data_IF_717429118046
#
_entry.id   IF_717429118046
#
_cell.length_a   1.000
_cell.length_b   1.000
_cell.length_c   1.000
_cell.angle_alpha   90.00
_cell.angle_beta   90.00
_cell.angle_gamma   90.00
#
_symmetry.space_group_name_H-M   'P 1'
#
loop_
_entity.id
_entity.type
_entity.pdbx_description
1 polymer ?
#
# COMPACT_ATOMS: atom_id res chain seq x y z
N UNK A 1 0.18 12.36 -5.68
CA UNK A 1 -1.45 12.12 -5.72
C UNK A 1 -1.75 10.92 -5.76
N UNK A 2 -2.46 10.04 -5.58
CA UNK A 2 -2.99 8.77 -6.12
C UNK A 2 -3.17 8.87 -7.52
N UNK A 3 -3.40 10.01 -8.00
CA UNK A 3 -3.91 9.93 -9.61
C UNK A 3 -2.75 9.80 -10.34
N UNK A 4 -1.04 9.62 -9.89
CA UNK A 4 -0.21 9.23 -10.35
C UNK A 4 0.43 7.93 -9.97
N UNK A 5 0.93 7.47 -10.96
CA UNK A 5 2.07 6.16 -10.41
C UNK A 5 3.05 6.54 -9.72
N UNK A 6 2.54 5.93 -8.69
CA UNK A 6 4.04 5.59 -7.17
C UNK A 6 4.04 4.96 -6.39
N UNK A 7 3.90 3.51 -6.84
CA UNK A 7 4.61 2.09 -6.21
C UNK A 7 5.76 1.72 -7.10
N UNK A 8 6.72 1.58 -6.92
CA UNK A 8 7.60 1.34 -7.63
C UNK A 8 7.82 -0.03 -7.32
N UNK A 9 8.64 -0.61 -8.02
CA UNK A 9 9.34 -2.22 -7.66
C UNK A 9 10.22 -2.57 -8.42
N UNK A 10 11.21 -2.70 -7.22
CA UNK A 10 12.84 -2.77 -8.02
C UNK A 10 12.86 -4.86 -8.42
N UNK A 11 14.24 -4.78 -9.44
CA UNK A 11 14.73 -6.15 -9.16
C UNK A 11 15.82 -5.98 -8.09
N UNK A 12 16.03 -6.41 -7.21
CA UNK A 12 17.77 -5.98 -6.21
C UNK A 12 18.53 -6.33 -6.61
N UNK A 13 18.79 -8.15 -7.43
CA UNK A 13 19.52 -8.47 -8.16
C UNK A 13 20.25 -7.74 -9.38
N UNK A 14 19.32 -7.55 -10.16
CA UNK A 14 19.04 -6.61 -11.60
C UNK A 14 19.69 -5.25 -11.57
N UNK A 15 18.50 -4.36 -10.48
CA UNK A 15 18.39 -2.93 -10.75
C UNK A 15 17.33 -2.89 -11.32
N UNK A 16 16.62 -3.65 -12.52
CA UNK A 16 16.02 -3.35 -13.27
C UNK A 16 14.41 -2.71 -12.50
N UNK A 17 13.85 -1.85 -12.88
CA UNK A 17 12.34 -1.41 -12.59
C UNK A 17 11.76 -2.30 -13.17
N UNK A 18 10.43 -2.94 -12.53
CA UNK A 18 9.85 -4.07 -12.46
C UNK A 18 8.34 -3.73 -12.76
N UNK A 19 7.82 -2.15 -12.47
CA UNK A 19 6.09 -2.19 -12.03
C UNK A 19 6.80 -0.89 -11.62
N UNK A 20 5.58 0.30 -12.37
CA UNK A 20 5.38 1.64 -11.67
C UNK A 20 4.09 1.82 -11.96
N UNK A 21 2.97 2.13 -10.72
CA UNK A 21 1.96 1.26 -10.93
C UNK A 21 1.13 2.68 -10.03
N UNK A 22 -0.42 2.82 -10.16
CA UNK A 22 -1.14 3.35 -9.53
C UNK A 22 -1.24 2.88 -8.26
N UNK A 23 -1.55 2.93 -7.18
CA UNK A 23 -1.61 3.00 -6.05
C UNK A 23 -2.51 3.35 -5.11
N UNK A 24 -3.94 2.79 -4.39
CA UNK A 24 -4.95 3.70 -3.51
C UNK A 24 -4.53 3.75 -2.25
N UNK A 25 -4.94 4.23 -0.90
CA UNK A 25 -4.96 4.43 0.60
C UNK A 25 -5.92 4.17 1.02
N UNK A 26 -5.92 4.18 2.71
CA UNK A 26 -7.11 3.87 3.04
C UNK A 26 -7.85 4.96 3.14
N UNK A 27 -8.82 5.17 3.66
CA UNK A 27 -10.19 5.94 2.95
C UNK A 27 -10.37 7.14 4.29
N UNK A 28 -9.25 6.61 5.64
CA UNK A 28 -8.94 7.82 6.70
C UNK A 28 -7.70 8.33 6.21
N UNK A 29 -6.99 7.97 5.44
CA UNK A 29 -5.38 8.15 4.93
C UNK A 29 -5.67 9.67 4.43
N UNK A 30 -6.56 9.71 4.22
CA UNK A 30 -6.68 11.21 3.29
C UNK A 30 -6.49 12.52 4.02
N UNK A 31 -5.67 13.42 2.76
CA UNK A 31 -5.40 14.77 3.47
C UNK A 31 -6.95 15.25 3.60
N UNK A 32 -6.99 16.34 4.81
CA UNK A 32 -8.35 16.79 5.06
C UNK A 32 -8.91 17.90 3.51
N UNK A 33 -10.17 17.78 2.74
CA UNK A 33 -10.58 18.21 1.62
C UNK A 33 -9.54 17.90 0.61
N UNK A 34 -8.67 17.08 0.21
CA UNK A 34 -7.87 16.36 -0.56
C UNK A 34 -7.91 14.38 -0.49
N UNK A 35 -8.99 13.79 -1.56
CA UNK A 35 -8.96 12.59 -1.68
C UNK A 35 -7.61 11.87 -2.19
N UNK A 36 -7.33 12.59 -2.62
CA UNK A 36 -5.86 11.92 -3.57
C UNK A 36 -4.64 12.36 -2.64
N UNK A 37 -4.82 13.01 -1.63
CA UNK A 37 -3.50 12.71 -0.68
C UNK A 37 -3.61 12.47 0.25
N UNK A 38 -2.13 11.70 1.13
CA UNK A 38 -2.73 10.92 2.16
C UNK A 38 -1.89 12.13 2.92
N UNK A 39 -3.03 12.17 4.10
CA UNK A 39 -2.39 13.30 5.34
C UNK A 39 -2.12 12.98 6.86
N UNK A 40 -1.95 11.67 6.80
CA UNK A 40 -1.98 10.49 8.12
C UNK A 40 -2.06 8.74 7.40
N UNK A 41 -1.65 8.32 8.39
CA UNK A 41 -0.97 6.95 8.48
C UNK A 41 -1.24 6.27 9.78
N UNK A 42 -1.60 4.85 9.97
CA UNK A 42 -1.68 4.68 11.51
C UNK A 42 -1.65 3.36 11.55
N UNK A 43 -1.26 2.47 12.93
CA UNK A 43 -0.90 1.28 13.29
C UNK A 43 -2.07 0.66 13.63
N UNK A 44 -2.84 1.78 14.29
CA UNK A 44 -4.32 0.99 14.65
C UNK A 44 -5.32 0.19 14.15
N UNK A 45 -5.68 -0.70 15.24
CA UNK A 45 -6.75 -1.50 14.44
C UNK A 45 -8.35 -1.09 14.05
N UNK A 46 -9.36 -0.76 13.27
CA UNK A 46 -10.46 0.00 12.64
C UNK A 46 -9.54 1.27 12.14
N UNK A 47 -8.79 1.82 12.38
CA UNK A 47 -8.36 2.76 11.39
C UNK A 47 -8.53 3.37 10.20
N UNK A 48 -9.34 2.14 9.48
CA UNK A 48 -9.10 2.46 7.93
C UNK A 48 -7.55 2.92 7.16
N UNK A 49 -6.91 3.71 8.15
CA UNK A 49 -5.47 4.54 7.43
C UNK A 49 -4.74 2.83 6.72
N UNK A 50 -3.66 3.68 6.54
CA UNK A 50 -2.81 2.59 5.45
C UNK A 50 -2.06 2.74 6.47
N UNK A 51 -0.82 2.00 7.04
CA UNK A 51 0.32 1.54 7.20
C UNK A 51 1.69 2.40 6.67
N UNK A 52 2.34 2.93 7.37
CA UNK A 52 3.79 3.38 7.31
C UNK A 52 5.07 2.06 7.39
N UNK A 53 6.21 2.01 6.78
CA UNK A 53 7.35 2.02 7.33
C UNK A 53 8.03 0.34 6.52
N UNK A 54 8.68 -0.14 6.99
CA UNK A 54 9.26 -1.44 6.22
C UNK A 54 8.29 -2.59 6.45
N UNK A 55 7.57 -3.71 5.56
CA UNK A 55 6.92 -4.65 5.99
C UNK A 55 7.48 -5.82 4.86
N UNK A 56 7.60 -6.97 5.20
CA UNK A 56 7.24 -8.32 4.44
C UNK A 56 6.34 -8.96 4.10
N UNK A 57 6.35 -9.08 2.50
CA UNK A 57 5.36 -9.82 1.65
C UNK A 57 5.48 -11.15 2.24
N UNK A 58 4.41 -12.11 2.38
CA UNK A 58 4.11 -13.45 3.07
C UNK A 58 3.49 -14.29 2.20
N UNK A 59 1.98 -14.49 2.29
CA UNK A 59 1.71 -15.98 1.76
C UNK A 59 0.29 -15.24 0.91
N UNK A 60 0.10 -16.02 0.12
CA UNK A 60 -1.50 -15.52 -1.05
C UNK A 60 -2.50 -16.04 -0.20
N UNK A 61 -3.41 -15.40 -0.61
CA UNK A 61 -4.65 -16.11 -0.31
C UNK A 61 -5.76 -16.07 -1.33
N UNK A 62 -7.26 -16.45 -0.87
CA UNK A 62 -8.36 -15.97 -2.01
C UNK A 62 -9.03 -15.66 -1.11
N UNK A 63 -9.77 -14.41 -0.93
CA UNK A 63 -10.99 -13.87 0.15
C UNK A 63 -11.31 -12.97 -0.62
N UNK A 64 -12.25 -12.26 0.25
CA UNK A 64 -13.47 -10.80 -0.62
C UNK A 64 -13.30 -10.15 -1.36
N UNK A 65 -11.53 -9.93 -1.32
CA UNK A 65 -11.39 -9.14 -2.57
C UNK A 65 -10.38 -9.83 -3.42
N UNK A 66 -10.67 -11.44 -3.63
CA UNK A 66 -10.25 -11.89 -4.36
C UNK A 66 -9.06 -12.84 -3.98
N UNK A 67 -8.06 -12.44 -5.22
CA UNK A 67 -6.54 -12.74 -5.33
C UNK A 67 -5.07 -11.68 -4.13
N UNK A 68 -5.23 -12.16 -3.54
CA UNK A 68 -4.56 -11.50 -2.07
C UNK A 68 -3.59 -11.96 -1.67
N UNK A 69 -2.69 -10.60 -1.14
CA UNK A 69 -1.36 -10.93 -0.93
C UNK A 69 -1.20 -10.18 1.01
N UNK A 70 -0.71 -11.16 1.86
CA UNK A 70 -0.36 -10.77 2.86
C UNK A 70 1.19 -10.16 2.97
N UNK A 71 0.82 -9.06 3.86
CA UNK A 71 2.10 -8.57 4.66
C UNK A 71 2.15 -8.45 5.90
N UNK A 72 3.41 -8.23 6.57
CA UNK A 72 3.79 -8.25 7.86
C UNK A 72 4.89 -7.18 8.05
N UNK A 73 4.40 -6.62 9.34
CA UNK A 73 5.27 -5.08 9.63
C UNK A 73 6.32 -5.43 10.63
N UNK A 74 7.17 -4.99 10.24
CA UNK A 74 8.78 -4.99 10.73
C UNK A 74 9.04 -3.90 11.88
N UNK A 75 8.33 -2.60 11.85
CA UNK A 75 8.58 -1.83 13.00
C UNK A 75 7.72 -1.96 13.82
N UNK A 76 7.77 -2.09 15.27
CA UNK A 76 6.96 -2.16 16.06
C UNK A 76 6.70 -0.67 16.76
N UNK A 77 5.79 -0.27 17.09
CA UNK A 77 4.49 0.60 17.36
C UNK A 77 4.38 1.53 15.54
N UNK A 78 4.73 1.29 14.59
CA UNK A 78 4.49 1.87 13.36
C UNK A 78 3.89 0.84 12.32
N UNK A 79 4.35 -0.82 12.70
CA UNK A 79 3.48 -1.23 11.32
C UNK A 79 3.06 -2.35 12.05
N UNK A 80 3.43 -3.15 13.29
CA UNK A 80 3.34 -4.02 13.99
C UNK A 80 1.79 -4.90 14.27
N UNK A 81 0.89 -3.88 13.86
CA UNK A 81 -0.73 -4.51 13.36
C UNK A 81 -0.73 -4.82 12.15
N UNK A 82 0.18 -4.67 10.85
CA UNK A 82 -0.29 -4.81 9.62
C UNK A 82 -1.35 -5.94 9.60
N UNK A 83 -0.94 -6.76 10.15
CA UNK A 83 -1.35 -8.60 9.63
C UNK A 83 -2.64 -8.94 10.69
N UNK A 84 -3.04 -8.46 12.00
CA UNK A 84 -4.01 -8.19 12.91
C UNK A 84 -5.09 -7.21 12.31
N UNK A 85 -4.68 -6.30 11.40
CA UNK A 85 -5.56 -5.11 10.55
C UNK A 85 -5.84 -5.66 9.41
N UNK A 86 -5.84 -6.70 8.95
CA UNK A 86 -6.06 -7.18 7.56
C UNK A 86 -5.31 -6.69 6.77
N UNK A 87 -4.68 -5.67 6.42
CA UNK A 87 -3.80 -4.85 5.72
C UNK A 87 -3.29 -5.93 4.49
N UNK A 88 -3.25 -6.05 3.35
CA UNK A 88 -2.96 -6.84 1.99
C UNK A 88 -2.90 -5.83 0.83
N UNK A 89 -1.99 -6.67 -0.03
CA UNK A 89 -2.19 -6.03 -1.32
C UNK A 89 -3.48 -7.26 -2.10
N UNK A 90 -4.34 -6.09 -2.87
CA UNK A 90 -5.33 -6.85 -3.45
C UNK A 90 -5.50 -6.03 -4.97
N UNK A 91 -6.44 -6.49 -5.80
CA UNK A 91 -6.79 -5.72 -6.73
C UNK A 91 -8.03 -4.48 -6.74
N UNK A 92 -8.68 -3.40 -7.31
CA UNK A 92 -9.62 -2.84 -7.15
C UNK A 92 -10.34 -2.44 -8.00
N UNK A 93 -11.00 -1.95 -8.67
CA UNK A 93 -11.71 -1.45 -9.62
C UNK A 93 -11.57 0.12 -9.77
N UNK A 94 -11.49 0.74 -8.36
CA UNK A 94 -11.46 1.77 -7.72
C UNK A 94 -9.83 2.31 -8.16
N UNK A 95 -8.94 1.33 -8.50
CA UNK A 95 -7.45 1.75 -8.48
C UNK A 95 -6.88 1.70 -9.51
N UNK A 96 -7.70 2.25 -10.87
CA UNK A 96 -7.38 2.02 -12.19
C UNK A 96 -7.20 3.42 -12.59
N UNK A 97 -6.45 3.65 -14.01
CA UNK A 97 -6.19 4.93 -14.88
C UNK A 97 -7.42 5.87 -14.76
N UNK A 98 -8.67 4.60 -15.27
CA UNK A 98 -9.99 5.43 -15.68
C UNK A 98 -10.33 6.21 -14.53
N UNK A 99 -10.75 5.27 -13.53
CA UNK A 99 -11.25 5.75 -12.04
C UNK A 99 -10.84 6.84 -11.91
N UNK A 100 -9.41 7.15 -11.64
CA UNK A 100 -9.08 8.00 -11.59
C UNK A 100 -9.06 9.34 -12.26
N UNK A 101 -9.61 9.31 -13.92
CA UNK A 101 -9.55 10.04 -14.73
C UNK A 101 -11.01 10.91 -14.22
N UNK A 102 -12.01 9.96 -14.14
CA UNK A 102 -13.33 10.02 -14.15
C UNK A 102 -14.15 11.22 -12.39
N UNK A 103 -12.72 10.63 -11.62
CA UNK A 103 -12.87 11.12 -10.20
C UNK A 103 -12.04 11.81 -9.24
N UNK A 104 -11.14 12.38 -10.46
CA UNK A 104 -9.88 13.14 -9.82
C UNK A 104 -9.21 12.66 -8.86
N UNK A 105 -9.24 11.42 -8.40
CA UNK A 105 -8.44 10.68 -7.38
C UNK A 105 -8.96 9.26 -7.50
N UNK A 106 -8.11 7.96 -6.66
CA UNK A 106 -8.38 6.70 -7.06
C UNK A 106 -9.29 6.47 -5.85
N UNK A 107 -10.43 5.52 -5.73
CA UNK A 107 -10.79 5.15 -4.86
C UNK A 107 -10.44 4.46 -3.52
N UNK A 108 -10.45 4.81 -2.41
CA UNK A 108 -9.47 4.54 -1.39
C UNK A 108 -10.32 2.80 -0.80
N UNK A 109 -9.12 2.39 0.20
CA UNK A 109 -9.11 0.86 0.66
C UNK A 109 -9.63 0.95 2.03
N UNK A 110 -9.40 0.38 3.25
CA UNK A 110 -9.74 0.65 4.10
C UNK A 110 -7.81 0.07 4.97
N UNK A 111 -7.17 0.32 4.36
CA UNK A 111 -5.59 0.51 3.98
C UNK A 111 -4.83 -0.23 3.45
N UNK A 112 -5.39 -0.97 2.58
CA UNK A 112 -4.67 -1.68 2.16
C UNK A 112 -4.34 -1.23 0.71
N UNK A 113 -2.63 -1.38 0.54
CA UNK A 113 -2.26 -1.18 -0.79
C UNK A 113 -3.11 -1.76 -1.72
N UNK A 114 -4.07 -1.28 -3.00
CA UNK A 114 -5.08 -1.53 -4.01
C UNK A 114 -4.39 -0.74 -5.02
N UNK A 115 -4.34 -2.00 -6.11
CA UNK A 115 -3.79 -1.77 -7.21
C UNK A 115 -4.84 -2.04 -8.57
N UNK A 116 -4.10 -1.77 -9.63
CA UNK A 116 -5.22 -1.80 -10.54
C UNK A 116 -5.55 -3.46 -11.34
N UNK A 117 -6.71 -4.40 -11.21
CA UNK A 117 -6.67 -5.17 -11.31
C UNK A 117 -6.03 -5.78 -12.72
N UNK A 118 -5.54 -4.99 -13.63
CA UNK A 118 -4.82 -5.63 -14.60
C UNK A 118 -3.50 -5.98 -14.32
N UNK A 119 -2.75 -5.57 -13.41
CA UNK A 119 -1.31 -5.49 -13.04
C UNK A 119 -1.80 -6.37 -11.56
N UNK A 120 -2.40 -6.29 -11.17
CA UNK A 120 -2.53 -7.39 -9.30
C UNK A 120 -1.74 -8.86 -9.58
N UNK A 121 -2.21 -9.42 -10.35
CA UNK A 121 -1.41 -11.03 -10.37
C UNK A 121 -0.24 -10.98 -10.42
N UNK A 122 -0.23 -10.01 -11.66
CA UNK A 122 1.67 -9.99 -11.99
C UNK A 122 2.59 -9.63 -11.13
N UNK A 123 1.95 -8.37 -10.46
CA UNK A 123 2.57 -7.61 -9.36
C UNK A 123 2.66 -8.98 -8.02
N UNK A 124 1.59 -9.67 -7.90
CA UNK A 124 1.37 -10.28 -6.82
C UNK A 124 2.63 -11.86 -6.89
N UNK A 125 2.70 -11.98 -7.66
CA UNK A 125 3.20 -13.33 -8.07
C UNK A 125 4.92 -13.10 -8.22
N UNK A 126 5.02 -11.87 -8.62
CA UNK A 126 6.42 -11.53 -8.55
C UNK A 126 7.01 -11.09 -7.03
N UNK A 127 6.25 -10.60 -5.96
CA UNK A 127 6.56 -9.89 -4.68
C UNK A 127 6.59 -10.43 -3.51
N UNK A 128 5.38 -12.00 -4.21
CA UNK A 128 5.26 -12.85 -2.95
C UNK A 128 6.31 -13.39 -2.41
N UNK A 129 6.00 -14.18 -1.14
CA UNK A 129 7.05 -14.90 -0.28
C UNK A 129 8.52 -14.33 0.26
N UNK A 130 8.01 -12.92 0.42
CA UNK A 130 9.36 -12.04 1.57
C UNK A 130 10.00 -11.08 0.29
N UNK A 131 9.15 -10.39 -0.26
CA UNK A 131 9.86 -9.29 -0.85
C UNK A 131 9.57 -8.33 0.35
N UNK A 132 10.73 -6.97 0.23
CA UNK A 132 10.50 -5.82 1.24
C UNK A 132 9.79 -4.72 0.60
N UNK A 133 8.45 -4.80 1.39
CA UNK A 133 7.35 -3.75 1.00
C UNK A 133 7.97 -2.21 1.77
N UNK A 134 8.47 -1.27 1.34
CA UNK A 134 8.12 0.45 2.35
C UNK A 134 7.10 1.10 1.91
N UNK A 135 6.26 1.54 2.67
CA UNK A 135 5.32 2.68 3.02
C UNK A 135 5.69 3.74 3.36
N UNK A 136 6.14 4.97 2.38
CA UNK A 136 6.86 5.80 2.99
C UNK A 136 6.17 7.25 2.73
N UNK A 137 5.53 7.92 4.24
CA UNK A 137 4.86 9.42 4.51
C UNK A 137 6.11 10.06 5.12
N UNK A 138 6.42 11.16 4.69
CA UNK A 138 7.46 12.27 5.59
C UNK A 138 6.78 12.90 6.23
N UNK A 139 5.11 13.05 6.29
CA UNK A 139 4.86 14.23 6.73
C UNK A 139 4.35 13.49 8.53
N UNK A 140 4.74 12.07 8.55
CA UNK A 140 4.88 11.48 10.01
C UNK A 140 6.08 12.20 10.79
N UNK A 141 6.44 12.73 11.41
CA UNK A 141 7.93 13.47 11.91
C UNK A 141 8.41 12.19 12.91
N UNK A 142 7.54 11.86 13.30
CA UNK A 142 7.43 10.38 14.46
C UNK A 142 8.13 9.39 13.93
N UNK A 143 7.64 9.09 12.62
CA UNK A 143 8.22 8.06 12.14
C UNK A 143 9.40 7.97 11.02
N UNK A 144 9.56 9.56 10.98
CA UNK A 144 10.48 9.93 9.92
C UNK A 144 12.05 9.81 10.87
N UNK A 145 11.89 10.04 12.16
CA UNK A 145 13.02 10.57 13.18
C UNK A 145 13.35 8.93 13.61
N UNK A 146 11.88 7.92 14.20
CA UNK A 146 11.93 7.24 14.78
C UNK A 146 12.39 5.65 13.96
N UNK A 147 11.92 5.47 12.81
CA UNK A 147 12.46 4.45 11.82
C UNK A 147 13.59 3.88 12.36
N UNK A 148 14.24 2.31 12.12
CA UNK A 148 15.39 2.16 11.91
C UNK A 148 15.62 1.91 10.88
N UNK A 149 14.79 1.95 9.57
CA UNK A 149 14.82 1.72 8.41
C UNK A 149 15.08 2.95 7.37
N UNK A 150 14.98 4.26 8.47
CA UNK A 150 15.46 5.35 7.12
C UNK A 150 17.00 6.01 7.56
#
# INVERSE_FOLDING_TARGET
PSTQPRMWTFSLATGDLLFHELVAHGSNSSAPGNPAMVGAMSNINGSHMSSLGLMRTAETYQGSNGYSLRIDGFEPGFNDAVRPRAIVFHAADYATASFAASNGYLGRSWGCPAVDPAVATALIDTIKNGTLYMSHFSGDSAWVSGSSYL
#
